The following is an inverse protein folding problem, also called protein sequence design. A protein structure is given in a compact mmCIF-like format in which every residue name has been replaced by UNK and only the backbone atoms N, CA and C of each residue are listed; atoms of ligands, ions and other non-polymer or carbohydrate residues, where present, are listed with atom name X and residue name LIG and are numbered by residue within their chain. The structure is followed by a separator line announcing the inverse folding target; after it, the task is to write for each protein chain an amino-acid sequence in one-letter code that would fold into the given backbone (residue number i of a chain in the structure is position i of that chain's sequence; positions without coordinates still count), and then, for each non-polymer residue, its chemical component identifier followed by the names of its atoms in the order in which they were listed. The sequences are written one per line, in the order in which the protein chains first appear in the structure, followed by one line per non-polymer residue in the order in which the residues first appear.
data_IF_123638221413
#
_entry.id   IF_123638221413
#
_cell.length_a   1.000
_cell.length_b   1.000
_cell.length_c   1.000
_cell.angle_alpha   90.00
_cell.angle_beta   90.00
_cell.angle_gamma   90.00
#
_symmetry.space_group_name_H-M   'P 1'
#
loop_
_entity.id
_entity.type
_entity.pdbx_description
1 polymer ?
#
# COMPACT_ATOMS: atom_id res chain seq x y z
N UNK A 1 -15.65 21.77 6.62
CA UNK A 1 -14.81 21.21 7.47
C UNK A 1 -13.32 22.64 7.38
N UNK A 2 -13.13 23.29 8.68
CA UNK A 2 -12.28 23.89 8.99
C UNK A 2 -11.05 23.61 8.31
N UNK A 3 -10.12 24.15 8.10
CA UNK A 3 -8.56 23.42 7.51
C UNK A 3 -7.56 23.15 8.81
N UNK A 4 -6.68 22.11 8.75
CA UNK A 4 -6.18 21.92 9.93
C UNK A 4 -7.31 21.46 11.25
N UNK A 5 -8.33 21.67 11.33
CA UNK A 5 -8.96 21.55 12.60
C UNK A 5 -8.67 19.80 12.98
N UNK A 6 -8.80 18.78 12.25
CA UNK A 6 -8.63 17.79 12.98
C UNK A 6 -6.87 16.99 13.32
N UNK A 7 -6.40 18.44 12.53
CA UNK A 7 -5.03 18.12 12.84
C UNK A 7 -4.65 18.79 14.29
N UNK A 8 -5.13 20.06 14.71
CA UNK A 8 -4.78 20.87 15.54
C UNK A 8 -5.45 20.18 16.94
N UNK A 9 -6.31 19.57 16.55
CA UNK A 9 -7.67 19.32 17.94
C UNK A 9 -6.83 17.51 18.43
N UNK A 10 -6.47 16.92 16.79
CA UNK A 10 -6.29 15.24 17.28
C UNK A 10 -4.25 14.67 17.24
N UNK A 11 -4.18 15.51 16.59
CA UNK A 11 -2.53 15.06 16.18
C UNK A 11 -1.41 15.88 16.83
N UNK A 12 -1.45 17.08 17.03
CA UNK A 12 -0.49 18.41 17.31
C UNK A 12 -0.68 17.77 18.78
N UNK A 13 -1.24 17.74 19.43
CA UNK A 13 -1.29 17.55 21.23
C UNK A 13 -0.66 16.04 21.53
N UNK A 14 -0.34 15.18 19.86
CA UNK A 14 0.46 13.81 20.26
C UNK A 14 1.63 13.67 20.07
N UNK A 15 2.54 15.54 19.58
CA UNK A 15 3.83 15.34 18.85
C UNK A 15 4.86 15.09 19.89
N UNK A 16 4.54 15.43 21.41
CA UNK A 16 5.56 14.93 22.26
C UNK A 16 5.43 13.59 23.14
N UNK A 17 4.62 12.72 22.12
CA UNK A 17 4.83 11.28 22.74
C UNK A 17 5.52 10.80 21.74
N UNK A 18 6.75 9.46 22.77
CA UNK A 18 7.35 9.02 21.45
C UNK A 18 6.87 7.43 21.31
N UNK A 19 6.87 7.87 19.63
CA UNK A 19 6.20 6.50 19.13
C UNK A 19 7.58 5.95 18.10
N UNK A 20 7.19 4.48 18.31
CA UNK A 20 8.15 3.66 17.54
C UNK A 20 7.70 3.68 15.91
N UNK A 21 6.38 3.98 15.58
CA UNK A 21 6.48 4.85 13.76
C UNK A 21 4.98 4.65 13.96
N UNK A 22 4.40 4.83 12.23
CA UNK A 22 3.51 5.19 12.35
C UNK A 22 2.47 4.10 11.40
N UNK A 23 1.18 3.93 11.63
CA UNK A 23 0.29 2.83 10.34
C UNK A 23 -0.94 4.38 9.98
N UNK A 24 -0.75 4.17 8.67
CA UNK A 24 -1.77 4.80 7.69
C UNK A 24 -3.31 4.36 6.96
N UNK A 25 -4.29 3.62 7.35
CA UNK A 25 -5.06 3.21 6.71
C UNK A 25 -5.80 3.98 6.13
N UNK A 26 -6.01 4.35 5.29
CA UNK A 26 -7.07 5.37 4.51
C UNK A 26 -6.97 5.43 3.33
N UNK A 27 -7.92 5.90 2.26
CA UNK A 27 -7.95 6.21 0.58
C UNK A 27 -9.40 6.32 0.12
N UNK A 28 -10.11 5.88 0.85
CA UNK A 28 -11.75 5.57 0.43
C UNK A 28 -12.35 6.97 -0.32
N UNK A 29 -12.18 7.85 1.08
CA UNK A 29 -13.13 9.34 1.20
C UNK A 29 -12.40 10.17 -0.14
N UNK A 30 -11.24 9.21 -0.46
CA UNK A 30 -10.01 10.62 -1.30
C UNK A 30 -10.49 10.01 -3.13
N UNK A 31 -11.29 9.19 -3.11
CA UNK A 31 -11.16 8.15 -4.32
C UNK A 31 -11.29 8.72 -5.42
N UNK A 32 -11.40 9.75 -5.55
CA UNK A 32 -11.54 11.34 -6.71
C UNK A 32 -10.17 11.84 -7.16
N UNK A 33 -9.35 11.75 -6.14
CA UNK A 33 -8.36 13.09 -5.82
C UNK A 33 -7.24 12.11 -6.82
N UNK A 34 -6.28 12.58 -7.89
CA UNK A 34 -5.29 12.31 -8.69
C UNK A 34 -3.79 12.46 -8.03
N UNK A 35 -4.05 12.91 -6.58
CA UNK A 35 -3.10 14.30 -6.22
C UNK A 35 -2.24 13.35 -5.43
N UNK A 36 -3.24 12.13 -4.90
CA UNK A 36 -3.21 11.26 -3.36
C UNK A 36 -1.87 10.66 -3.19
N UNK A 37 -0.60 10.85 -3.52
CA UNK A 37 0.36 9.87 -3.75
C UNK A 37 1.52 11.03 -3.38
N UNK A 38 1.23 12.21 -3.37
CA UNK A 38 2.09 13.70 -2.98
C UNK A 38 1.42 14.01 -1.82
N UNK A 39 0.00 14.29 -1.64
CA UNK A 39 -0.50 13.84 -0.41
C UNK A 39 -0.22 13.45 0.86
N UNK A 40 -0.30 11.99 0.15
CA UNK A 40 0.52 11.13 1.67
C UNK A 40 2.14 11.38 1.71
N UNK A 41 2.79 11.74 0.57
CA UNK A 41 3.82 11.82 0.98
C UNK A 41 3.95 13.15 1.92
N UNK A 42 3.49 13.99 1.67
CA UNK A 42 3.59 15.61 2.15
C UNK A 42 2.82 15.00 3.94
N UNK A 43 1.88 14.58 4.08
CA UNK A 43 1.44 13.55 5.38
C UNK A 43 2.56 12.99 6.34
N UNK A 44 3.16 12.19 5.54
CA UNK A 44 4.66 11.39 6.39
C UNK A 44 5.60 12.42 6.80
N UNK A 45 5.93 13.12 5.52
CA UNK A 45 7.23 14.22 6.09
C UNK A 45 6.82 15.53 7.24
N UNK A 46 5.32 15.49 6.79
CA UNK A 46 4.86 16.37 8.27
C UNK A 46 4.52 16.01 9.53
N UNK A 47 4.37 14.81 9.95
CA UNK A 47 4.49 13.87 10.89
C UNK A 47 5.65 13.43 11.38
N UNK A 48 6.95 12.81 10.38
CA UNK A 48 7.93 13.31 11.06
C UNK A 48 8.75 14.01 11.63
N UNK A 49 8.32 15.66 11.01
CA UNK A 49 8.71 17.10 11.74
C UNK A 49 8.36 17.53 12.67
N UNK A 50 6.47 16.62 12.94
CA UNK A 50 5.94 17.22 13.87
C UNK A 50 6.15 16.05 15.51
N UNK A 51 6.71 15.19 15.45
CA UNK A 51 7.43 13.91 15.76
C UNK A 51 8.88 13.97 16.10
N UNK A 52 9.43 14.55 15.42
CA UNK A 52 11.37 15.38 15.46
C UNK A 52 11.89 13.71 15.13
N UNK A 53 11.26 13.17 14.57
CA UNK A 53 11.91 11.89 14.03
C UNK A 53 12.07 11.88 12.63
N UNK A 54 13.22 12.63 11.40
CA UNK A 54 13.31 12.43 10.21
C UNK A 54 13.09 10.74 8.88
N UNK A 55 13.33 9.49 10.20
CA UNK A 55 13.05 8.20 10.14
C UNK A 55 11.97 7.70 10.23
N UNK A 56 10.93 8.21 11.24
CA UNK A 56 9.88 7.91 11.22
C UNK A 56 9.59 6.39 10.57
N UNK A 57 9.35 5.07 10.64
CA UNK A 57 8.86 4.26 10.55
C UNK A 57 7.15 4.47 10.35
N UNK A 58 7.26 4.36 8.45
CA UNK A 58 5.08 4.60 7.96
C UNK A 58 5.02 3.48 7.27
N UNK A 59 3.91 2.51 7.93
CA UNK A 59 3.33 1.80 7.34
C UNK A 59 2.08 2.28 6.76
N UNK A 60 2.25 2.43 5.55
CA UNK A 60 0.64 2.54 4.62
C UNK A 60 -0.09 0.88 4.71
N UNK A 61 -1.70 1.57 4.65
CA UNK A 61 -2.27 -0.49 4.90
C UNK A 61 -2.72 0.46 2.85
N UNK A 62 -2.70 -0.24 1.95
CA UNK A 62 -3.13 -0.38 1.02
C UNK A 62 -4.56 -1.11 0.76
N UNK A 63 -5.64 -0.15 0.34
CA UNK A 63 -6.88 -0.42 -0.10
C UNK A 63 -7.49 -1.63 -0.20
N UNK A 64 -8.32 -2.61 0.26
CA UNK A 64 -8.72 -3.44 -0.11
C UNK A 64 -9.71 -3.96 -1.12
N UNK A 65 -10.11 -5.06 -1.75
CA UNK A 65 -11.12 -5.01 -2.55
C UNK A 65 -12.14 -4.77 -2.02
N UNK A 66 -12.85 -4.25 -3.20
CA UNK A 66 -14.52 -3.54 -2.57
C UNK A 66 -15.47 -3.63 -4.15
N UNK A 67 -16.66 -3.71 -4.07
CA UNK A 67 -17.50 -3.94 -5.20
C UNK A 67 -17.31 -4.94 -6.04
N UNK A 68 -18.39 -5.89 -6.77
CA UNK A 68 -18.39 -6.64 -7.48
C UNK A 68 -17.27 -6.71 -8.30
N UNK A 69 -16.54 -7.75 -8.84
CA UNK A 69 -15.95 -7.79 -9.87
C UNK A 69 -16.33 -7.71 -11.33
N UNK A 70 -15.39 -7.05 -12.30
CA UNK A 70 -16.02 -6.82 -13.43
C UNK A 70 -15.86 -8.02 -14.49
N UNK A 71 -16.58 -8.58 -15.28
CA UNK A 71 -16.97 -9.39 -16.01
C UNK A 71 -16.31 -9.00 -17.44
N UNK A 72 -15.96 -7.59 -17.47
CA UNK A 72 -14.99 -7.08 -18.48
C UNK A 72 -13.41 -6.90 -18.36
N UNK A 73 -12.65 -7.13 -19.02
CA UNK A 73 -11.21 -7.09 -18.90
C UNK A 73 -10.72 -6.29 -20.06
N UNK A 74 -9.69 -5.29 -19.99
CA UNK A 74 -9.29 -4.81 -18.78
C UNK A 74 -10.20 -3.38 -18.63
N UNK A 75 -10.31 -3.26 -17.20
CA UNK A 75 -11.36 -2.21 -16.73
C UNK A 75 -10.32 -0.37 -15.97
N UNK A 76 -10.96 -0.01 -16.29
CA UNK A 76 -10.50 1.63 -15.49
C UNK A 76 -10.91 1.14 -14.08
N UNK A 77 -10.49 1.69 -13.07
CA UNK A 77 -11.05 1.24 -11.48
C UNK A 77 -10.24 2.74 -10.84
N UNK A 78 -11.31 3.64 -10.00
CA UNK A 78 -10.67 4.29 -9.44
C UNK A 78 -9.86 3.56 -8.30
N UNK A 79 -10.71 2.58 -7.61
CA UNK A 79 -9.90 1.81 -6.57
C UNK A 79 -8.41 1.56 -6.88
N UNK A 80 -8.32 0.91 -8.21
CA UNK A 80 -7.15 0.41 -8.82
C UNK A 80 -6.39 1.36 -8.63
N UNK A 81 -6.38 2.19 -9.08
CA UNK A 81 -5.74 4.06 -9.32
C UNK A 81 -5.40 4.10 -7.60
N UNK A 82 -6.58 4.20 -6.96
CA UNK A 82 -6.23 4.56 -5.69
C UNK A 82 -5.15 3.74 -4.60
N UNK A 83 -5.03 2.33 -5.17
CA UNK A 83 -3.87 1.14 -4.77
C UNK A 83 -3.16 1.56 -4.81
N UNK A 84 -2.45 2.37 -6.27
CA UNK A 84 -1.06 2.60 -6.99
C UNK A 84 -0.99 3.69 -6.23
N UNK A 85 -1.62 4.61 -6.17
CA UNK A 85 -1.44 6.01 -5.83
C UNK A 85 -0.61 5.51 -4.19
N UNK A 86 -0.88 4.49 -3.34
CA UNK A 86 -0.51 4.30 -2.09
C UNK A 86 0.82 3.46 -2.47
N UNK A 87 1.56 2.76 -3.52
CA UNK A 87 2.19 2.09 -3.76
C UNK A 87 3.46 2.91 -4.30
N UNK A 88 3.06 3.67 -5.03
CA UNK A 88 3.69 5.00 -5.84
C UNK A 88 4.80 5.74 -4.07
N UNK A 89 3.57 6.40 -3.50
CA UNK A 89 3.70 6.83 -2.47
C UNK A 89 4.98 6.50 -1.38
N UNK A 90 4.90 5.31 -1.17
CA UNK A 90 5.93 4.26 -0.61
C UNK A 90 7.28 3.49 -1.30
N UNK A 91 7.03 3.61 -2.40
CA UNK A 91 8.37 3.67 -3.33
C UNK A 91 8.99 4.10 -3.42
N UNK A 92 8.35 5.96 -3.15
CA UNK A 92 8.76 7.13 -3.39
C UNK A 92 9.40 7.78 -2.10
N UNK A 93 9.11 7.18 -1.03
CA UNK A 93 9.49 7.59 0.24
C UNK A 93 10.14 6.54 1.22
N UNK A 94 11.42 6.59 1.86
CA UNK A 94 12.28 6.14 2.23
C UNK A 94 11.64 6.16 3.88
N UNK A 95 12.17 4.92 4.37
CA UNK A 95 11.43 4.22 5.37
C UNK A 95 9.93 3.86 5.59
N UNK A 96 9.54 3.26 4.51
CA UNK A 96 8.11 3.16 4.55
C UNK A 96 7.96 1.47 4.12
N UNK A 97 6.71 1.13 4.59
CA UNK A 97 6.20 0.10 3.96
C UNK A 97 4.90 -0.17 3.59
N UNK A 98 4.97 -1.01 2.40
CA UNK A 98 3.10 -1.37 2.13
C UNK A 98 2.77 -2.40 2.32
N UNK A 99 1.51 -2.18 3.08
CA UNK A 99 0.90 -3.77 3.70
C UNK A 99 -0.30 -3.72 2.86
N UNK A 100 0.15 -5.35 1.55
CA UNK A 100 -1.29 -5.46 0.92
C UNK A 100 -2.31 -5.93 1.30
N UNK A 101 -3.71 -5.60 0.99
CA UNK A 101 -4.97 -5.69 1.85
C UNK A 101 -5.74 -6.33 0.56
N UNK A 102 -5.36 -6.89 -0.42
CA UNK A 102 -6.56 -6.67 -2.09
C UNK A 102 -7.26 -8.18 -1.39
N UNK A 103 -6.74 -8.76 -1.07
CA UNK A 103 -7.24 -10.45 -0.65
C UNK A 103 -7.70 -10.11 0.20
N UNK A 104 -8.09 -9.12 1.44
CA UNK A 104 -8.69 -9.17 2.53
C UNK A 104 -10.30 -8.41 2.75
N UNK A 105 -10.62 -7.87 1.62
CA UNK A 105 -11.78 -7.14 1.46
C UNK A 105 -12.99 -7.71 0.89
N UNK A 106 -14.44 -7.37 1.11
CA UNK A 106 -15.74 -8.40 0.47
C UNK A 106 -15.96 -6.89 -0.38
N UNK A 107 -16.80 -8.07 -1.20
CA UNK A 107 -17.23 -7.20 -2.63
C UNK A 107 -18.39 -5.90 -1.98
N UNK A 108 -19.22 -6.72 -1.04
CA UNK A 108 -20.51 -6.06 -0.31
C UNK A 108 -19.96 -4.89 0.69
N UNK A 109 -18.43 -5.20 1.44
CA UNK A 109 -18.52 -3.92 2.35
C UNK A 109 -17.31 -3.59 2.28
N UNK A 110 -17.45 -1.90 2.78
CA UNK A 110 -16.29 -1.37 2.41
C UNK A 110 -15.43 -1.11 3.79
N UNK A 111 -15.61 -1.85 5.01
CA UNK A 111 -15.33 -2.05 6.49
C UNK A 111 -14.82 -3.52 6.43
N UNK A 112 -13.47 -4.35 5.83
CA UNK A 112 -13.21 -5.44 5.92
C UNK A 112 -13.38 -5.88 7.30
N UNK A 113 -14.71 -7.26 7.46
CA UNK A 113 -14.02 -7.97 8.56
C UNK A 113 -12.74 -8.34 9.07
N UNK A 114 -11.58 -9.02 7.93
CA UNK A 114 -10.51 -9.65 8.35
C UNK A 114 -9.46 -8.44 8.98
N UNK A 115 -9.57 -8.11 10.02
CA UNK A 115 -8.77 -7.46 10.48
C UNK A 115 -7.45 -8.56 11.36
N UNK A 116 -7.72 -9.65 11.28
CA UNK A 116 -6.54 -10.62 11.95
C UNK A 116 -5.18 -11.04 10.77
N UNK A 117 -5.30 -11.34 9.23
CA UNK A 117 -4.71 -11.26 8.93
C UNK A 117 -4.01 -9.56 8.78
N UNK A 118 -4.73 -8.45 8.46
CA UNK A 118 -4.46 -7.46 8.06
C UNK A 118 -3.33 -7.22 9.41
N UNK A 119 -3.52 -7.38 10.67
CA UNK A 119 -2.67 -7.00 11.62
C UNK A 119 -1.39 -7.94 11.38
N UNK A 120 -1.48 -8.78 10.94
CA UNK A 120 0.19 -9.70 11.02
C UNK A 120 0.54 -8.93 10.47
N UNK A 121 0.23 -8.77 8.76
CA UNK A 121 0.93 -8.16 7.79
C UNK A 121 1.27 -6.74 8.11
N UNK A 122 0.70 -6.14 8.92
CA UNK A 122 1.50 -4.69 9.57
C UNK A 122 1.92 -5.00 10.16
N UNK A 123 2.12 -6.28 11.13
CA UNK A 123 3.27 -6.10 12.08
C UNK A 123 4.17 -7.12 11.63
N UNK A 124 4.19 -8.07 10.46
CA UNK A 124 5.51 -8.09 9.61
C UNK A 124 6.71 -6.17 9.23
N UNK A 125 5.68 -5.74 8.61
CA UNK A 125 6.03 -4.26 8.24
C UNK A 125 6.88 -3.62 9.56
N UNK A 126 6.18 -3.93 10.57
CA UNK A 126 6.90 -2.87 11.94
C UNK A 126 8.24 -3.88 12.65
N UNK A 127 7.85 -5.35 12.46
CA UNK A 127 9.24 -5.82 12.33
C UNK A 127 10.25 -5.42 11.70
N UNK A 128 10.00 -5.31 10.21
CA UNK A 128 11.14 -5.02 9.38
C UNK A 128 12.34 -3.21 9.48
N UNK A 129 10.58 -2.70 9.83
CA UNK A 129 11.00 -0.88 9.51
C UNK A 129 12.04 -0.65 10.74
N UNK A 130 11.00 -0.62 12.28
CA UNK A 130 11.00 -0.27 13.25
C UNK A 130 11.45 -0.93 14.14
N UNK A 131 12.13 -2.49 14.14
CA UNK A 131 12.70 -3.43 14.73
C UNK A 131 13.69 -4.28 14.18
N UNK A 132 13.76 -3.95 12.98
CA UNK A 132 15.05 -4.19 12.29
C UNK A 132 15.00 -5.43 12.09
N UNK A 133 14.30 -6.43 12.14
CA UNK A 133 13.84 -7.89 12.03
C UNK A 133 13.47 -8.03 10.27
N UNK A 134 15.33 -7.90 9.03
CA UNK A 134 15.23 -8.15 7.67
C UNK A 134 14.87 -9.63 7.26
N UNK A 135 14.76 -10.54 7.94
CA UNK A 135 13.88 -11.70 7.70
C UNK A 135 12.07 -11.70 7.97
N UNK A 136 11.53 -10.76 8.55
CA UNK A 136 9.84 -10.56 8.63
C UNK A 136 9.55 -10.94 6.99
N UNK A 137 8.47 -11.26 7.33
CA UNK A 137 7.72 -11.82 6.05
C UNK A 137 6.92 -10.56 4.76
N UNK A 138 7.51 -9.53 4.19
CA UNK A 138 7.18 -8.47 3.39
C UNK A 138 5.96 -9.04 2.83
N UNK A 139 5.05 -8.49 1.93
CA UNK A 139 4.81 -8.79 0.74
C UNK A 139 5.84 -8.65 -0.19
N UNK A 140 5.42 -9.36 -1.32
CA UNK A 140 6.29 -9.23 -2.51
C UNK A 140 6.05 -7.68 -3.47
N UNK A 141 6.89 -7.46 -3.71
CA UNK A 141 6.63 -6.29 -4.66
C UNK A 141 7.63 -5.69 -6.06
N UNK A 142 6.62 -5.84 -7.15
CA UNK A 142 7.70 -5.79 -8.36
C UNK A 142 8.47 -4.92 -8.26
N UNK A 143 9.59 -5.41 -9.05
CA UNK A 143 11.16 -4.76 -8.87
C UNK A 143 11.53 -4.23 -10.44
N UNK A 144 11.02 -4.89 -11.34
CA UNK A 144 11.36 -4.69 -12.87
C UNK A 144 11.05 -5.63 -13.39
N UNK A 145 10.56 -4.94 -14.89
CA UNK A 145 10.19 -5.44 -16.01
C UNK A 145 10.49 -5.41 -16.79
N UNK A 146 10.89 -6.56 -18.10
CA UNK A 146 11.50 -6.26 -19.39
C UNK A 146 11.31 -6.90 -19.92
N UNK A 147 11.66 -7.41 -21.34
CA UNK A 147 11.09 -8.05 -22.19
C UNK A 147 12.28 -9.31 -22.46
N UNK A 148 12.23 -10.52 -22.60
CA UNK A 148 13.06 -11.28 -22.84
C UNK A 148 12.62 -12.19 -24.18
N UNK A 149 13.30 -12.29 -25.13
CA UNK A 149 12.32 -12.81 -26.27
C UNK A 149 10.77 -12.81 -26.31
N UNK A 150 9.91 -13.06 -26.58
CA UNK A 150 8.97 -13.61 -26.77
C UNK A 150 8.19 -13.34 -25.09
N UNK A 151 8.63 -12.88 -24.22
CA UNK A 151 8.02 -13.18 -22.68
C UNK A 151 8.76 -11.72 -22.04
N UNK A 152 8.01 -11.36 -21.39
CA UNK A 152 7.88 -10.38 -19.87
C UNK A 152 7.83 -10.39 -19.20
N UNK A 153 8.86 -10.26 -18.29
CA UNK A 153 9.90 -11.08 -17.07
C UNK A 153 9.55 -10.17 -16.12
N UNK A 154 8.52 -10.53 -15.16
CA UNK A 154 8.36 -9.87 -14.11
C UNK A 154 9.41 -9.96 -12.84
N UNK A 155 10.31 -9.41 -12.52
CA UNK A 155 11.02 -9.79 -11.13
C UNK A 155 10.04 -9.10 -9.72
N UNK A 156 10.53 -9.82 -8.70
CA UNK A 156 10.01 -9.19 -7.28
C UNK A 156 10.91 -9.12 -6.11
N UNK A 157 11.00 -8.03 -5.29
CA UNK A 157 11.32 -8.05 -3.82
C UNK A 157 10.77 -8.74 -3.29
N UNK A 158 11.26 -9.47 -1.81
CA UNK A 158 10.46 -10.28 -0.75
C UNK A 158 9.67 -11.67 -1.32
N UNK A 159 10.22 -12.16 -2.40
CA UNK A 159 9.63 -13.01 -3.08
C UNK A 159 9.82 -14.60 -2.21
N UNK A 160 11.39 -14.08 -1.58
CA UNK A 160 11.52 -15.66 -0.46
C UNK A 160 11.88 -16.45 -1.54
N UNK A 161 11.81 -17.88 -1.43
CA UNK A 161 12.47 -18.75 -2.67
C UNK A 161 11.50 -18.82 -3.30
N UNK A 162 10.75 -18.33 -4.06
CA UNK A 162 9.90 -17.50 -4.87
C UNK A 162 8.27 -17.40 -4.90
N UNK A 163 7.15 -17.37 -5.99
CA UNK A 163 5.73 -16.78 -5.99
C UNK A 163 5.00 -18.30 -6.05
N UNK A 164 3.71 -18.15 -5.31
CA UNK A 164 2.64 -19.58 -5.55
C UNK A 164 1.35 -18.57 -5.42
N UNK A 165 0.56 -18.88 -6.46
CA UNK A 165 -0.92 -18.26 -6.30
C UNK A 165 -1.43 -19.49 -4.67
N UNK A 166 -2.31 -18.54 -4.26
CA UNK A 166 -3.03 -19.27 -2.92
C UNK A 166 -3.27 -20.98 -3.60
N UNK A 167 -3.78 -20.75 -4.46
CA UNK A 167 -4.75 -22.32 -5.22
C UNK A 167 -3.90 -23.14 -6.08
N UNK A 168 -2.87 -23.01 -6.48
CA UNK A 168 -1.90 -23.38 -7.54
C UNK A 168 -2.19 -23.34 -8.61
N UNK A 169 -2.98 -22.02 -8.91
CA UNK A 169 -3.07 -21.97 -10.10
C UNK A 169 -2.72 -21.20 -11.04
N UNK A 170 -2.53 -20.78 -12.37
CA UNK A 170 -1.74 -19.98 -13.06
C UNK A 170 -2.14 -18.21 -12.16
N UNK A 171 -0.91 -17.25 -12.41
CA UNK A 171 -1.40 -16.19 -11.72
C UNK A 171 -2.35 -15.17 -12.73
N UNK A 172 -3.30 -15.28 -12.03
CA UNK A 172 -4.47 -13.81 -13.26
C UNK A 172 -3.99 -12.60 -12.98
N UNK A 173 -5.05 -11.96 -13.58
CA UNK A 173 -5.11 -10.29 -13.44
C UNK A 173 -3.93 -9.87 -14.23
N UNK A 174 -3.27 -10.29 -15.34
CA UNK A 174 -1.83 -10.05 -16.21
C UNK A 174 -2.43 -9.62 -17.34
N UNK A 175 -2.02 -8.26 -18.21
CA UNK A 175 -2.62 -7.60 -19.18
C UNK A 175 -1.16 -7.46 -19.91
N UNK A 176 -0.99 -7.81 -20.84
CA UNK A 176 -0.02 -7.05 -21.71
C UNK A 176 -0.68 -6.21 -23.12
N UNK A 177 -0.18 -5.05 -23.03
CA UNK A 177 -0.33 -3.81 -24.76
C UNK A 177 0.99 -3.66 -24.89
N UNK A 178 0.40 -3.51 -26.50
CA UNK A 178 1.91 -2.93 -27.30
C UNK A 178 1.24 -1.47 -27.26
N UNK A 179 1.89 -0.11 -27.77
CA UNK A 179 1.95 0.85 -27.27
C UNK A 179 1.03 1.75 -28.15
N UNK A 180 0.09 0.84 -28.66
CA UNK A 180 -1.25 1.61 -29.29
C UNK A 180 -2.61 0.89 -28.20
N UNK A 181 -2.37 0.61 -26.75
CA UNK A 181 -3.31 0.08 -26.14
C UNK A 181 -3.97 -1.06 -26.52
N UNK A 182 -4.37 -1.51 -25.30
CA UNK A 182 -5.84 -2.73 -25.31
C UNK A 182 -6.95 -2.55 -25.96
#
# INVERSE_FOLDING_TARGET
YQPAGLYNALLAPLAGYTVKGAVWYQGESSIDRRDYAQMLKALIMKWREDFGDKRLPFIVVQLPNFMKDSEEWPVESQWAWRRDEQRLAVQQTKHTALTVALDLGEWNDIHPLNKKDLAQRVAACAEYLAYGNKKAPLSPVPDKVYRRGKAVVITFRHAGEGLLTKDGSEPLHFAVSDHKGI
#
